data_IF_245167742628
#
_entry.id   IF_245167742628
#
_cell.length_a   1.000
_cell.length_b   1.000
_cell.length_c   1.000
_cell.angle_alpha   90.00
_cell.angle_beta   90.00
_cell.angle_gamma   90.00
#
_symmetry.space_group_name_H-M   'P 1'
#
loop_
_entity.id
_entity.type
_entity.pdbx_description
1 polymer ?
#
# COMPACT_ATOMS: atom_id res chain seq x y z
N UNK A 1 -79.05 -41.73 8.59
CA UNK A 1 -78.41 -40.66 8.47
C UNK A 1 -77.60 -39.42 8.93
N UNK A 2 -76.46 -39.96 9.15
CA UNK A 2 -75.61 -38.66 10.22
C UNK A 2 -74.84 -37.56 9.76
N UNK A 3 -75.49 -36.70 11.25
CA UNK A 3 -75.00 -35.52 10.97
C UNK A 3 -73.53 -35.31 10.68
N UNK A 4 -73.16 -34.22 9.93
CA UNK A 4 -71.73 -34.20 9.10
C UNK A 4 -71.67 -33.16 10.33
N UNK A 5 -70.62 -33.04 11.17
CA UNK A 5 -70.34 -31.44 12.01
C UNK A 5 -69.35 -30.39 11.49
N UNK A 6 -70.05 -29.44 11.10
CA UNK A 6 -69.69 -28.30 10.05
C UNK A 6 -68.54 -27.85 11.74
N UNK A 7 -67.29 -27.92 10.31
CA UNK A 7 -65.71 -27.34 10.63
C UNK A 7 -65.91 -26.03 10.75
N UNK A 8 -65.73 -25.39 11.99
CA UNK A 8 -66.24 -24.27 12.95
C UNK A 8 -64.64 -23.79 12.67
N UNK A 9 -64.26 -24.02 13.23
CA UNK A 9 -62.32 -24.23 13.56
C UNK A 9 -61.35 -24.09 12.06
N UNK A 10 -61.92 -23.20 10.85
CA UNK A 10 -60.84 -23.33 9.61
C UNK A 10 -59.81 -22.47 10.73
N UNK A 11 -58.12 -23.48 10.98
CA UNK A 11 -56.81 -23.10 11.08
C UNK A 11 -56.71 -22.34 9.77
N UNK A 12 -56.75 -20.90 10.30
CA UNK A 12 -56.57 -19.73 9.83
C UNK A 12 -54.76 -19.83 10.15
N UNK A 13 -54.15 -20.69 8.86
CA UNK A 13 -52.53 -20.70 8.85
C UNK A 13 -52.01 -19.39 8.81
N UNK A 14 -51.59 -19.07 10.04
CA UNK A 14 -50.40 -17.85 10.55
C UNK A 14 -49.58 -17.88 9.53
N UNK A 15 -49.82 -17.29 8.22
CA UNK A 15 -48.34 -17.53 7.35
C UNK A 15 -47.23 -16.73 8.21
N UNK A 16 -46.38 -18.07 8.19
CA UNK A 16 -45.14 -18.04 8.96
C UNK A 16 -44.15 -16.93 8.18
N UNK A 17 -43.87 -15.79 9.16
CA UNK A 17 -43.30 -14.74 8.51
C UNK A 17 -41.72 -15.06 8.16
N UNK A 18 -40.72 -15.64 6.83
CA UNK A 18 -39.55 -15.93 6.87
C UNK A 18 -39.14 -15.41 7.44
N UNK A 19 -38.55 -15.89 8.72
CA UNK A 19 -37.20 -15.12 9.65
C UNK A 19 -36.20 -15.04 8.48
N UNK A 20 -35.65 -14.07 8.07
CA UNK A 20 -34.61 -13.39 7.80
C UNK A 20 -33.64 -14.57 8.00
N UNK A 21 -32.80 -15.48 7.11
CA UNK A 21 -31.72 -15.63 7.43
C UNK A 21 -30.46 -15.53 7.46
N UNK A 22 -29.65 -15.29 8.72
CA UNK A 22 -28.70 -14.33 8.78
C UNK A 22 -27.78 -14.57 8.16
N UNK A 23 -27.33 -13.53 6.80
CA UNK A 23 -26.22 -13.77 5.92
C UNK A 23 -26.71 -14.06 4.82
N UNK A 24 -28.20 -13.31 4.30
CA UNK A 24 -28.06 -13.38 3.13
C UNK A 24 -27.98 -12.34 2.26
N UNK A 25 -27.02 -11.03 2.81
CA UNK A 25 -26.41 -10.36 2.44
C UNK A 25 -25.11 -10.32 1.87
N UNK A 26 -24.34 -11.68 2.51
CA UNK A 26 -22.70 -12.35 2.58
C UNK A 26 -23.01 -13.30 1.52
N UNK A 27 -23.96 -13.92 0.71
CA UNK A 27 -23.47 -14.87 0.12
C UNK A 27 -23.69 -14.55 -1.55
N UNK A 28 -23.30 -13.58 -1.94
CA UNK A 28 -23.36 -12.94 -2.98
C UNK A 28 -21.99 -12.83 -4.04
N UNK A 29 -20.82 -12.54 -2.87
CA UNK A 29 -19.21 -11.67 -3.12
C UNK A 29 -18.04 -12.47 -2.22
N UNK A 30 -18.55 -13.76 -1.72
CA UNK A 30 -17.65 -14.24 -0.92
C UNK A 30 -15.89 -14.22 -1.45
N UNK A 31 -15.75 -14.21 -2.77
CA UNK A 31 -14.77 -14.09 -3.91
C UNK A 31 -14.16 -12.84 -3.82
N UNK A 32 -14.58 -11.47 -3.85
CA UNK A 32 -14.58 -9.95 -3.61
C UNK A 32 -13.61 -9.91 -2.60
N UNK A 33 -13.95 -10.34 -1.26
CA UNK A 33 -14.33 -10.17 0.32
C UNK A 33 -12.92 -10.96 0.33
N UNK A 34 -11.98 -12.07 -0.23
CA UNK A 34 -11.17 -12.63 0.26
C UNK A 34 -9.55 -12.14 -0.64
N UNK A 35 -10.11 -11.43 -1.87
CA UNK A 35 -9.31 -10.70 -2.36
C UNK A 35 -8.98 -9.42 -1.85
N UNK A 36 -10.29 -8.60 -1.47
CA UNK A 36 -10.09 -6.74 -0.93
C UNK A 36 -9.36 -7.22 0.61
N UNK A 37 -9.28 -8.23 1.43
CA UNK A 37 -8.51 -8.83 2.19
C UNK A 37 -6.91 -8.68 2.19
N UNK A 38 -6.54 -9.50 1.29
CA UNK A 38 -5.30 -9.73 0.40
C UNK A 38 -4.96 -8.30 0.34
N UNK A 39 -5.85 -7.49 -0.82
CA UNK A 39 -4.78 -6.11 -1.16
C UNK A 39 -4.84 -5.45 0.27
N UNK A 40 -5.72 -5.16 1.88
CA UNK A 40 -5.86 -4.45 2.43
C UNK A 40 -4.37 -4.95 3.31
N UNK A 41 -4.36 -6.05 3.64
CA UNK A 41 -3.29 -6.82 3.95
C UNK A 41 -2.07 -6.93 3.57
N UNK A 42 -1.29 -6.26 2.12
CA UNK A 42 -0.36 -6.25 1.24
C UNK A 42 -0.01 -4.32 1.38
N UNK A 43 -1.44 -3.84 1.28
CA UNK A 43 -1.04 -2.64 1.41
C UNK A 43 -0.42 -2.13 3.18
N UNK A 44 -1.19 -3.07 3.96
CA UNK A 44 -0.68 -2.96 5.40
C UNK A 44 0.87 -2.71 5.73
N UNK A 45 1.05 -4.30 5.40
CA UNK A 45 2.75 -4.61 5.32
C UNK A 45 3.66 -3.61 4.35
N UNK A 46 3.36 -3.12 3.27
CA UNK A 46 4.00 -1.91 2.67
C UNK A 46 4.00 -0.62 4.01
N UNK A 47 2.65 -0.10 4.36
CA UNK A 47 2.69 1.07 5.27
C UNK A 47 3.80 0.70 6.58
N UNK A 48 3.72 -1.05 6.77
CA UNK A 48 4.62 -0.62 7.53
C UNK A 48 6.28 -0.58 7.87
N UNK A 49 6.40 -1.33 5.64
CA UNK A 49 7.86 -1.54 5.22
C UNK A 49 8.29 0.34 5.25
N UNK A 50 7.68 1.24 5.04
CA UNK A 50 7.36 2.65 4.41
C UNK A 50 7.93 3.59 6.16
N UNK A 51 7.28 2.72 7.03
CA UNK A 51 7.92 3.67 8.37
C UNK A 51 9.26 3.16 8.44
N UNK A 52 9.61 1.66 8.40
CA UNK A 52 10.69 1.15 8.30
C UNK A 52 11.84 1.55 8.09
N UNK A 53 11.52 2.00 6.06
CA UNK A 53 12.81 2.37 5.70
C UNK A 53 12.71 3.81 6.00
N UNK A 54 11.90 4.70 6.16
CA UNK A 54 11.72 6.00 6.08
C UNK A 54 12.17 6.33 7.60
N UNK A 55 11.99 5.47 8.64
CA UNK A 55 12.97 6.15 9.77
C UNK A 55 14.53 5.89 9.64
N UNK A 56 14.89 4.43 9.17
CA UNK A 56 16.06 3.93 8.54
C UNK A 56 17.04 5.43 7.89
N UNK A 57 16.08 6.37 6.44
CA UNK A 57 16.53 6.92 5.59
C UNK A 57 16.67 8.02 6.48
N UNK A 58 16.12 8.71 8.03
CA UNK A 58 16.10 9.15 8.39
C UNK A 58 17.46 9.46 9.82
N UNK A 59 17.54 8.47 10.39
CA UNK A 59 18.68 7.89 11.17
C UNK A 59 19.99 7.79 10.19
N UNK A 60 19.93 7.24 9.13
CA UNK A 60 21.06 7.50 8.29
C UNK A 60 21.75 9.04 7.59
N UNK A 61 20.73 9.88 8.06
CA UNK A 61 20.93 11.16 7.42
C UNK A 61 20.82 11.07 5.89
N UNK A 62 20.28 9.88 4.97
CA UNK A 62 20.02 10.14 3.78
C UNK A 62 18.86 10.71 2.81
N UNK A 63 18.31 11.36 3.98
CA UNK A 63 17.07 12.35 3.21
C UNK A 63 17.25 13.41 1.92
N UNK A 64 18.64 13.89 2.40
CA UNK A 64 19.15 14.93 1.43
C UNK A 64 19.61 14.65 0.20
N UNK A 65 20.17 13.01 0.11
CA UNK A 65 20.80 13.02 -0.68
C UNK A 65 20.69 12.71 -2.28
N UNK A 66 19.53 12.77 -2.57
CA UNK A 66 18.32 13.29 -3.76
C UNK A 66 18.11 14.52 -3.75
N UNK A 67 18.41 15.28 -4.40
CA UNK A 67 18.12 16.84 -4.35
C UNK A 67 17.24 16.84 -6.14
N UNK A 68 17.31 16.25 -6.32
CA UNK A 68 16.36 16.63 -7.43
C UNK A 68 14.71 15.63 -7.70
N UNK A 69 13.97 16.23 -7.55
CA UNK A 69 12.21 15.87 -7.91
C UNK A 69 12.27 14.57 -9.13
N UNK A 70 12.40 13.89 -9.56
CA UNK A 70 12.54 13.44 -10.77
C UNK A 70 11.10 12.06 -10.64
N UNK A 71 9.83 12.28 -11.14
CA UNK A 71 8.79 11.61 -11.14
C UNK A 71 8.96 10.20 -11.16
N UNK A 72 9.73 10.28 -13.06
CA UNK A 72 9.30 9.44 -14.09
C UNK A 72 10.77 8.66 -14.12
N UNK A 73 12.06 9.68 -14.16
CA UNK A 73 13.25 9.25 -14.59
C UNK A 73 13.92 8.87 -13.02
N UNK A 74 13.60 9.14 -11.97
CA UNK A 74 14.07 8.97 -10.66
C UNK A 74 13.77 7.75 -10.39
N UNK A 75 13.27 7.14 -11.30
CA UNK A 75 12.43 5.52 -10.78
C UNK A 75 13.99 4.36 -10.99
N UNK A 76 14.94 4.97 -11.97
CA UNK A 76 16.01 4.20 -12.46
C UNK A 76 17.17 4.82 -11.77
N UNK A 77 17.84 3.94 -11.26
CA UNK A 77 19.24 4.61 -10.23
C UNK A 77 20.36 4.06 -11.28
N UNK A 78 21.15 5.71 -10.89
CA UNK A 78 22.38 5.89 -11.64
C UNK A 78 23.24 4.52 -12.18
N UNK A 79 23.20 4.27 -14.04
CA UNK A 79 23.42 2.68 -14.30
C UNK A 79 25.18 3.08 -15.04
N UNK A 80 25.37 3.85 -14.33
CA UNK A 80 27.15 3.93 -14.98
C UNK A 80 27.46 5.13 -14.00
N UNK A 81 29.27 5.35 -14.47
CA UNK A 81 30.00 5.45 -13.21
C UNK A 81 30.06 7.34 -13.06
N UNK A 82 30.18 7.37 -14.82
CA UNK A 82 29.75 9.41 -15.06
C UNK A 82 28.08 9.64 -14.03
N UNK A 83 27.06 8.90 -14.46
CA UNK A 83 25.94 9.31 -13.34
C UNK A 83 26.07 9.21 -11.73
N UNK A 84 26.77 8.29 -11.21
CA UNK A 84 27.02 8.36 -10.43
C UNK A 84 27.38 9.70 -9.81
N UNK A 85 28.77 9.64 -10.41
CA UNK A 85 29.85 11.45 -9.84
C UNK A 85 28.92 12.37 -10.66
N UNK A 86 27.85 12.39 -11.30
CA UNK A 86 26.95 13.41 -11.40
C UNK A 86 26.01 13.87 -10.45
N UNK A 87 25.50 13.00 -9.87
CA UNK A 87 24.59 12.52 -8.42
C UNK A 87 25.32 13.25 -7.10
N UNK A 88 26.40 12.79 -7.54
CA UNK A 88 27.89 12.92 -5.84
C UNK A 88 28.08 14.37 -6.06
N UNK A 89 28.52 14.75 -7.08
CA UNK A 89 29.19 16.38 -7.48
C UNK A 89 27.69 16.92 -6.71
N UNK A 90 26.25 16.73 -7.28
CA UNK A 90 24.87 17.34 -6.52
C UNK A 90 24.98 17.48 -5.37
N UNK A 91 25.28 16.08 -4.49
CA UNK A 91 25.48 16.27 -3.26
C UNK A 91 26.10 16.91 -2.61
N UNK A 92 27.44 16.99 -3.59
CA UNK A 92 28.46 17.87 -2.38
C UNK A 92 28.08 19.45 -2.63
N UNK A 93 27.42 19.86 -3.50
CA UNK A 93 26.41 21.27 -3.55
C UNK A 93 25.68 21.55 -2.63
N UNK A 94 25.29 20.51 -1.56
CA UNK A 94 24.60 20.77 -0.38
C UNK A 94 25.04 21.02 0.57
N UNK A 95 24.28 22.11 1.55
CA UNK A 95 25.28 22.34 2.68
C UNK A 95 25.46 21.05 3.95
N UNK A 96 24.82 19.77 3.37
CA UNK A 96 24.87 18.70 4.32
C UNK A 96 26.15 18.03 4.25
N UNK A 97 26.68 17.94 3.03
CA UNK A 97 27.58 17.57 2.44
C UNK A 97 29.12 18.83 3.16
N UNK A 98 28.51 20.17 2.83
CA UNK A 98 29.75 21.08 3.86
C UNK A 98 29.76 21.12 5.03
N UNK A 99 28.79 20.93 5.86
CA UNK A 99 28.49 20.76 6.43
C UNK A 99 28.93 19.80 7.78
N UNK A 100 28.67 18.49 7.32
CA UNK A 100 28.82 16.99 8.15
C UNK A 100 29.44 15.85 7.42
N UNK A 101 29.15 15.92 6.25
CA UNK A 101 29.82 14.72 5.50
C UNK A 101 31.18 15.50 4.29
N UNK A 102 31.99 15.94 4.77
CA UNK A 102 32.76 17.34 3.50
C UNK A 102 33.95 16.08 3.50
N UNK A 103 34.08 15.22 3.90
CA UNK A 103 35.25 14.27 3.73
C UNK A 103 34.59 13.11 3.15
N UNK A 104 33.70 12.38 2.34
CA UNK A 104 32.43 11.61 2.57
C UNK A 104 33.31 11.21 1.04
N UNK A 105 33.40 9.57 0.72
CA UNK A 105 33.57 9.17 -0.66
C UNK A 105 32.44 9.06 -1.36
N UNK A 106 32.27 8.55 -3.11
CA UNK A 106 31.47 8.19 -3.98
C UNK A 106 31.49 6.93 -3.12
N UNK A 107 31.95 6.18 -2.45
CA UNK A 107 31.61 4.62 -2.09
C UNK A 107 31.14 5.02 -0.67
N UNK A 108 30.83 5.61 0.17
CA UNK A 108 29.97 5.98 1.13
C UNK A 108 28.43 6.50 0.76
N UNK A 109 28.95 7.64 -0.33
CA UNK A 109 27.33 7.81 -0.80
C UNK A 109 26.47 7.19 -1.09
N UNK A 110 26.90 6.05 -2.04
CA UNK A 110 26.21 4.81 -2.72
C UNK A 110 24.78 4.37 -2.12
N UNK A 111 25.44 3.87 -0.33
CA UNK A 111 24.46 3.19 0.81
C UNK A 111 23.30 4.27 0.69
N UNK A 112 23.98 5.80 1.26
CA UNK A 112 22.91 6.70 1.54
C UNK A 112 21.56 7.04 0.12
N UNK A 113 22.32 6.84 -1.15
CA UNK A 113 21.11 7.09 -2.37
C UNK A 113 20.83 5.73 -2.02
N UNK A 114 21.24 4.80 -1.83
CA UNK A 114 20.21 3.38 -2.13
C UNK A 114 18.70 3.51 -1.18
N UNK A 115 19.33 4.18 0.26
CA UNK A 115 18.17 4.25 1.18
C UNK A 115 17.00 5.16 0.94
N UNK A 116 17.50 6.38 0.35
CA UNK A 116 16.43 7.83 -0.26
C UNK A 116 15.71 7.00 -1.57
N UNK A 117 16.38 6.18 -2.13
CA UNK A 117 15.87 5.69 -4.10
C UNK A 117 14.77 4.69 -3.13
N UNK A 118 15.73 3.79 -2.24
CA UNK A 118 14.36 2.95 -2.10
C UNK A 118 13.34 3.03 -1.35
N UNK A 119 13.39 4.11 -0.06
CA UNK A 119 12.36 4.93 0.25
C UNK A 119 10.97 5.30 -0.86
N UNK A 120 11.34 6.58 -1.34
CA UNK A 120 11.22 6.97 -2.67
C UNK A 120 10.51 5.85 -3.48
N UNK A 121 10.97 4.77 -4.09
CA UNK A 121 10.71 3.52 -4.53
C UNK A 121 9.25 2.87 -3.87
N UNK A 122 9.57 2.59 -2.88
CA UNK A 122 8.80 2.15 -2.07
C UNK A 122 7.19 3.11 -2.21
N UNK A 123 7.46 4.44 -2.19
CA UNK A 123 6.40 4.87 -1.95
C UNK A 123 5.58 4.76 -3.44
N UNK A 124 6.33 5.45 -4.47
CA UNK A 124 5.62 4.91 -5.75
C UNK A 124 4.92 3.33 -5.79
N UNK A 125 5.38 2.65 -5.37
CA UNK A 125 4.76 0.96 -5.65
C UNK A 125 4.00 1.05 -4.28
N UNK A 126 3.76 1.55 -3.78
CA UNK A 126 2.99 1.62 -2.67
C UNK A 126 1.57 2.44 -3.27
N UNK A 127 1.42 3.70 -3.61
CA UNK A 127 0.34 4.70 -5.05
C UNK A 127 0.21 3.53 -6.07
N UNK A 128 0.85 2.48 -6.87
CA UNK A 128 0.73 1.62 -7.92
C UNK A 128 -0.62 0.53 -7.05
N UNK A 129 -0.28 -0.14 -6.35
CA UNK A 129 -0.37 -0.99 -5.40
C UNK A 129 -2.15 -0.81 -5.00
N UNK A 130 -1.89 0.22 -4.82
CA UNK A 130 -3.45 1.04 -4.14
C UNK A 130 -4.10 1.78 -5.56
N UNK A 131 -3.71 2.00 -6.56
CA UNK A 131 -4.96 2.46 -7.67
C UNK A 131 -5.37 1.00 -8.32
N UNK A 132 -3.92 0.10 -8.04
CA UNK A 132 -5.06 -1.22 -8.75
C UNK A 132 -5.86 -1.95 -8.13
N UNK A 133 -5.25 -1.69 -6.44
CA UNK A 133 -7.04 -2.40 -6.25
C UNK A 133 -8.12 -1.22 -6.31
N UNK A 134 -7.95 0.09 -5.95
CA UNK A 134 -8.75 0.71 -5.97
C UNK A 134 -9.98 0.81 -7.83
N UNK A 135 -8.69 0.71 -8.99
CA UNK A 135 -9.83 0.03 -9.91
C UNK A 135 -10.56 -1.20 -10.01
N UNK A 136 -10.00 -2.00 -9.69
CA UNK A 136 -10.62 -3.46 -9.42
C UNK A 136 -11.60 -3.87 -8.03
N UNK A 137 -11.55 -2.79 -7.35
CA UNK A 137 -12.77 -2.99 -6.18
C UNK A 137 -13.70 -2.09 -5.89
N UNK A 138 -13.63 -0.92 -7.00
CA UNK A 138 -14.70 0.16 -6.52
C UNK A 138 -15.52 -0.38 -7.31
#
# INVERSE_FOLDING_TARGET
MASKPRSIFEEVATPQKAVAAPGGIDRGRRDARGAIRGWLMVLFALVVCMIAVGGMTRLTDSGLSITEWKPVTGAIPPLNDAAWEAEFARYQATPQFALMNHQMTLAEFKPIYWWEWGHRQLGRMMGLIWAVGFVFFW
#
